data_IF_249987133895
#
_entry.id   IF_249987133895
#
_cell.length_a   1.000
_cell.length_b   1.000
_cell.length_c   1.000
_cell.angle_alpha   90.00
_cell.angle_beta   90.00
_cell.angle_gamma   90.00
#
_symmetry.space_group_name_H-M   'P 1'
#
loop_
_entity.id
_entity.type
_entity.pdbx_description
1 polymer ?
#
# COMPACT_ATOMS: atom_id res chain seq x y z
N UNK A 1 17.34 -0.01 -9.09
CA UNK A 1 16.43 -0.32 -8.31
C UNK A 1 15.90 0.52 -7.74
N UNK A 2 14.60 0.61 -7.99
CA UNK A 2 13.62 1.99 -7.94
C UNK A 2 13.20 2.49 -6.63
N UNK A 3 12.17 3.10 -6.07
CA UNK A 3 12.24 3.80 -4.67
C UNK A 3 11.13 2.95 -4.69
N UNK A 4 10.94 2.81 -3.09
CA UNK A 4 9.48 1.75 -2.57
C UNK A 4 9.14 3.35 -1.46
N UNK A 5 7.80 3.51 -2.30
CA UNK A 5 6.99 4.18 -1.49
C UNK A 5 5.79 4.33 -0.78
N UNK A 6 5.60 3.81 0.82
CA UNK A 6 5.07 3.34 2.07
C UNK A 6 4.26 4.55 2.20
N UNK A 7 2.46 4.53 1.35
CA UNK A 7 1.71 5.54 1.99
C UNK A 7 0.91 4.89 3.04
N UNK A 8 0.47 5.36 4.38
CA UNK A 8 0.77 5.15 5.57
C UNK A 8 -0.49 6.50 6.42
N UNK A 9 -1.06 5.80 7.41
CA UNK A 9 -2.03 6.42 8.45
C UNK A 9 -1.63 5.93 9.45
N UNK A 10 -0.98 7.31 10.36
CA UNK A 10 -0.61 6.63 11.89
C UNK A 10 -1.41 5.82 12.97
N UNK A 11 -1.64 4.67 13.06
CA UNK A 11 -2.53 4.49 13.51
C UNK A 11 -2.27 4.86 14.80
N UNK A 12 -3.79 5.04 14.97
CA UNK A 12 -4.34 5.66 16.44
C UNK A 12 -5.86 5.39 16.70
N UNK A 13 -6.54 5.77 18.00
CA UNK A 13 -7.47 5.12 17.69
C UNK A 13 -8.66 6.48 17.31
N UNK A 14 -9.51 5.86 16.33
CA UNK A 14 -10.85 6.28 15.70
C UNK A 14 -9.88 7.34 14.02
N UNK A 15 -9.16 6.91 13.79
CA UNK A 15 -8.19 7.80 13.16
C UNK A 15 -7.83 6.72 11.59
N UNK A 16 -7.49 5.26 12.06
CA UNK A 16 -8.14 4.18 10.94
C UNK A 16 -8.69 3.50 11.01
N UNK A 17 -8.86 2.38 9.94
CA UNK A 17 -9.99 1.19 9.69
C UNK A 17 -11.31 1.28 10.40
N UNK A 18 -12.02 2.62 10.41
CA UNK A 18 -13.23 2.54 10.21
C UNK A 18 -14.31 1.72 9.93
N UNK A 19 -14.44 1.14 9.22
CA UNK A 19 -15.06 0.35 8.86
C UNK A 19 -14.80 -1.04 9.73
N UNK A 20 -13.66 -1.43 9.77
CA UNK A 20 -13.32 -2.52 10.73
C UNK A 20 -13.70 -2.24 12.21
N UNK A 21 -13.28 -0.98 12.64
CA UNK A 21 -14.05 -0.90 14.08
C UNK A 21 -15.41 -0.74 14.31
N UNK A 22 -16.31 -0.69 13.41
CA UNK A 22 -17.71 -0.81 13.05
C UNK A 22 -18.11 -2.76 13.08
N UNK A 23 -17.37 -3.33 13.38
CA UNK A 23 -17.51 -4.61 13.88
C UNK A 23 -16.97 -5.34 14.65
N UNK A 24 -15.69 -4.70 14.70
CA UNK A 24 -14.35 -5.46 15.79
C UNK A 24 -14.38 -4.94 17.02
N UNK A 25 -15.26 -3.76 16.75
CA UNK A 25 -14.61 -2.23 17.69
C UNK A 25 -13.58 -1.73 17.95
N UNK A 26 -13.26 -0.86 18.71
CA UNK A 26 -12.34 0.27 18.37
C UNK A 26 -10.71 -0.47 18.31
N UNK A 27 -10.73 -1.20 19.63
CA UNK A 27 -9.28 -1.48 20.40
C UNK A 27 -9.13 -2.73 18.97
N UNK A 28 -9.56 -3.50 19.00
CA UNK A 28 -9.60 -4.39 17.89
C UNK A 28 -9.02 -4.10 16.62
N UNK A 29 -9.38 -3.26 16.19
CA UNK A 29 -9.23 -2.27 14.70
C UNK A 29 -8.05 -2.01 14.77
N UNK A 30 -7.52 -1.48 15.64
CA UNK A 30 -6.24 -0.49 15.76
C UNK A 30 -5.60 -1.50 16.55
N UNK A 31 -5.91 -2.27 16.71
CA UNK A 31 -4.53 -3.66 17.10
C UNK A 31 -4.02 -4.30 15.50
N UNK A 32 -5.57 -4.76 14.61
CA UNK A 32 -5.14 -4.87 13.13
C UNK A 32 -4.70 -3.72 12.56
N UNK A 33 -4.74 -2.45 12.43
CA UNK A 33 -4.52 -1.69 11.61
C UNK A 33 -2.85 -1.29 12.24
N UNK A 34 -2.23 -1.60 13.36
CA UNK A 34 -1.09 -1.59 13.90
C UNK A 34 -0.69 -2.86 12.90
N UNK A 35 -0.81 -3.80 13.38
CA UNK A 35 -0.35 -5.07 12.48
C UNK A 35 -0.04 -4.93 11.26
N UNK A 36 -1.36 -4.53 10.02
CA UNK A 36 -1.18 -4.37 8.96
C UNK A 36 0.31 -3.43 8.80
N UNK A 37 -0.05 -1.90 9.27
CA UNK A 37 1.57 -1.50 9.35
C UNK A 37 3.07 -2.31 9.37
N UNK A 38 2.62 -2.82 10.70
CA UNK A 38 4.19 -3.55 10.76
C UNK A 38 4.27 -4.43 9.59
N UNK A 39 3.44 -4.80 8.77
CA UNK A 39 3.64 -5.57 7.74
C UNK A 39 4.23 -5.01 6.40
N UNK A 40 3.52 -3.89 6.25
CA UNK A 40 4.05 -3.11 5.17
C UNK A 40 5.83 -2.22 5.44
N UNK A 41 5.54 -1.94 6.92
CA UNK A 41 7.35 -1.59 7.46
C UNK A 41 8.48 -2.86 7.09
N UNK A 42 7.57 -3.86 7.69
CA UNK A 42 8.58 -4.82 6.86
C UNK A 42 9.54 -5.06 5.39
N UNK A 43 8.05 -5.46 4.76
CA UNK A 43 8.56 -5.06 3.40
C UNK A 43 9.30 -3.88 3.27
N UNK A 44 8.72 -2.78 3.14
CA UNK A 44 9.66 -1.47 3.00
C UNK A 44 11.36 -1.93 3.67
N UNK A 45 11.55 -2.18 4.63
CA UNK A 45 12.77 -2.69 5.29
C UNK A 45 13.50 -3.91 4.49
N UNK A 46 13.03 -4.40 4.41
CA UNK A 46 13.75 -5.73 3.00
C UNK A 46 13.57 -5.32 2.07
N UNK A 47 13.33 -4.49 1.72
CA UNK A 47 13.58 -3.54 0.12
C UNK A 47 15.38 -2.90 0.22
N UNK A 48 16.25 -3.50 -0.97
CA UNK A 48 17.20 -3.17 -0.86
C UNK A 48 17.80 -1.76 -1.67
N UNK A 49 16.24 -0.60 -2.32
CA UNK A 49 16.44 0.32 -2.70
C UNK A 49 16.25 1.45 -2.03
N UNK A 50 16.18 2.72 -2.31
CA UNK A 50 15.49 3.66 -1.98
C UNK A 50 14.29 3.52 -1.38
N UNK A 51 14.03 4.21 -0.05
CA UNK A 51 13.09 3.62 0.45
C UNK A 51 12.06 5.09 1.21
N UNK A 52 10.88 5.44 1.55
CA UNK A 52 10.25 6.54 0.98
C UNK A 52 9.16 6.09 2.69
N UNK A 53 9.04 6.85 3.17
CA UNK A 53 7.68 6.18 4.20
C UNK A 53 6.75 7.84 4.31
N UNK A 54 5.81 7.72 3.71
CA UNK A 54 4.45 8.86 3.46
C UNK A 54 3.56 8.93 4.10
N UNK A 55 3.94 9.64 5.23
CA UNK A 55 2.51 9.37 6.53
C UNK A 55 1.51 10.15 5.75
N UNK A 56 0.13 10.52 6.32
CA UNK A 56 -1.04 11.13 5.85
C UNK A 56 -1.29 12.77 6.66
N UNK A 57 -0.49 12.89 7.21
CA UNK A 57 -0.31 14.45 7.97
C UNK A 57 1.36 14.98 8.13
N UNK A 58 1.68 16.15 7.97
CA UNK A 58 3.09 16.83 8.50
C UNK A 58 3.48 16.22 10.01
N UNK A 59 2.46 16.70 10.52
CA UNK A 59 2.68 16.22 12.39
C UNK A 59 3.00 14.79 12.69
N UNK A 60 2.81 14.62 11.19
CA UNK A 60 3.23 12.74 11.86
C UNK A 60 4.28 11.71 10.93
N UNK A 61 5.18 13.70 10.60
CA UNK A 61 6.88 13.08 9.94
C UNK A 61 7.67 12.90 11.40
N UNK A 62 7.45 12.84 12.47
CA UNK A 62 8.62 12.72 13.53
C UNK A 62 8.26 10.97 14.19
N UNK A 63 7.26 10.75 13.95
CA UNK A 63 6.28 9.70 14.07
C UNK A 63 6.97 8.71 13.13
N UNK A 64 6.94 8.94 12.16
CA UNK A 64 7.58 8.23 10.65
C UNK A 64 8.94 7.73 11.12
N UNK A 65 9.37 8.85 10.86
CA UNK A 65 11.08 8.93 11.30
C UNK A 65 11.08 8.02 12.27
N UNK A 66 10.71 7.58 12.81
CA UNK A 66 11.11 6.66 14.28
C UNK A 66 10.91 5.04 13.61
N UNK A 67 9.95 4.86 12.52
CA UNK A 67 9.64 3.29 12.21
C UNK A 67 10.82 2.98 11.62
N UNK A 68 11.75 3.33 10.53
CA UNK A 68 13.05 3.36 9.82
C UNK A 68 13.79 4.51 9.97
N UNK A 69 15.05 4.00 10.78
CA UNK A 69 16.53 5.38 10.28
C UNK A 69 17.09 4.81 8.84
N UNK A 70 16.63 4.31 8.68
CA UNK A 70 17.44 4.67 6.49
C UNK A 70 16.00 5.02 5.53
N UNK A 71 14.90 5.12 5.81
CA UNK A 71 14.04 5.56 5.14
C UNK A 71 13.86 7.69 5.13
N UNK A 72 13.79 7.98 4.25
CA UNK A 72 13.22 9.16 3.90
C UNK A 72 11.80 9.64 4.17
N UNK A 73 11.35 10.26 4.97
CA UNK A 73 9.84 10.39 5.52
C UNK A 73 9.41 12.18 4.84
N UNK A 74 8.42 11.62 3.71
CA UNK A 74 7.50 13.01 3.39
C UNK A 74 5.98 13.02 3.56
N UNK A 75 5.28 13.73 4.42
CA UNK A 75 3.81 14.01 4.01
C UNK A 75 3.14 13.97 3.01
N UNK A 76 2.13 13.23 2.99
CA UNK A 76 1.45 13.51 2.09
C UNK A 76 0.44 14.89 2.20
N UNK A 77 0.21 15.99 0.87
CA UNK A 77 -0.13 16.78 0.86
C UNK A 77 -1.47 16.29 1.53
N UNK A 78 -2.60 17.47 1.59
CA UNK A 78 -3.87 17.80 1.46
C UNK A 78 -4.67 17.22 0.14
N UNK A 79 -5.75 17.00 0.37
CA UNK A 79 -6.43 16.88 -1.20
C UNK A 79 -6.95 15.52 -1.00
N UNK A 80 -7.62 14.78 -1.72
CA UNK A 80 -7.68 13.30 -2.21
C UNK A 80 -6.76 12.77 -2.47
N UNK A 81 -6.68 11.03 -2.94
CA UNK A 81 -5.63 10.22 -2.21
C UNK A 81 -4.43 10.78 -3.98
N UNK A 82 -5.44 10.88 -5.14
CA UNK A 82 -4.94 10.69 -6.24
C UNK A 82 -4.03 12.23 -6.33
N UNK A 83 -4.76 13.62 -5.81
CA UNK A 83 -4.21 14.82 -6.03
C UNK A 83 -2.42 14.31 -4.92
N UNK A 84 -2.39 13.88 -3.92
CA UNK A 84 -1.17 13.25 -3.09
C UNK A 84 -0.41 12.65 -3.56
N UNK A 85 -0.64 11.49 -4.11
CA UNK A 85 -0.07 10.39 -5.22
C UNK A 85 0.68 11.38 -6.11
N UNK A 86 0.25 12.05 -6.79
CA UNK A 86 0.61 13.00 -8.26
C UNK A 86 1.51 14.23 -7.42
N UNK A 87 1.22 14.91 -6.22
CA UNK A 87 2.36 15.72 -5.40
C UNK A 87 3.32 15.12 -5.08
N UNK A 88 3.44 13.79 -4.21
CA UNK A 88 4.37 12.65 -3.98
C UNK A 88 4.88 12.15 -4.79
N UNK A 89 5.00 11.86 -6.31
CA UNK A 89 5.43 11.58 -7.58
C UNK A 89 6.35 13.01 -8.12
N UNK A 90 5.91 14.14 -8.06
CA UNK A 90 6.57 14.83 -8.45
C UNK A 90 7.44 15.52 -7.29
N UNK A 91 7.54 15.25 -5.88
CA UNK A 91 8.54 15.93 -5.04
C UNK A 91 9.99 14.79 -5.30
N UNK A 92 9.33 13.63 -5.18
CA UNK A 92 10.53 12.28 -5.09
C UNK A 92 11.52 12.35 -6.91
N UNK A 93 10.40 12.57 -7.78
CA UNK A 93 10.88 12.66 -9.25
C UNK A 93 12.11 14.56 -9.24
N UNK A 94 11.39 15.39 -8.54
CA UNK A 94 12.57 17.03 -8.51
C UNK A 94 13.09 16.40 -7.46
N UNK A 95 13.48 15.13 -6.33
CA UNK A 95 14.71 14.93 -5.76
C UNK A 95 15.58 13.98 -6.67
N UNK A 96 15.08 13.73 -7.86
CA UNK A 96 15.76 12.65 -8.48
C UNK A 96 15.46 10.87 -8.64
N UNK A 97 14.39 10.63 -8.34
CA UNK A 97 14.08 9.38 -8.24
C UNK A 97 12.94 9.28 -9.44
N UNK A 98 13.73 8.44 -10.17
CA UNK A 98 13.12 7.95 -11.83
C UNK A 98 12.34 6.88 -11.68
N UNK A 99 12.41 5.95 -10.71
CA UNK A 99 11.25 4.63 -10.67
C UNK A 99 10.52 4.54 -9.29
N UNK A 100 9.07 4.68 -9.26
CA UNK A 100 8.84 4.71 -8.44
C UNK A 100 7.64 3.16 -8.09
N UNK A 101 7.72 2.94 -7.01
CA UNK A 101 6.78 1.72 -6.21
C UNK A 101 5.64 2.32 -5.26
N UNK A 102 4.66 2.50 -5.50
CA UNK A 102 3.92 3.04 -4.08
C UNK A 102 2.70 1.93 -3.91
N UNK A 103 3.18 2.03 -2.40
CA UNK A 103 1.76 0.79 -1.60
C UNK A 103 1.43 1.52 -0.77
N UNK A 104 0.31 1.00 -0.26
CA UNK A 104 -0.34 1.07 1.17
C UNK A 104 -0.28 0.36 2.25
N UNK A 105 -0.13 0.43 3.35
CA UNK A 105 -0.67 -0.32 4.69
C UNK A 105 -1.35 -1.59 4.59
N UNK A 106 -1.96 -1.38 3.29
CA UNK A 106 -3.14 -2.47 3.83
C UNK A 106 -3.49 -3.99 2.83
N UNK A 107 -2.43 -4.63 2.35
CA UNK A 107 -2.11 -5.46 1.66
C UNK A 107 -1.08 -6.21 2.16
N UNK A 108 -1.36 -6.91 3.37
CA UNK A 108 0.10 -7.97 4.18
C UNK A 108 -0.17 -8.81 2.97
N UNK A 109 -0.31 -9.30 1.94
CA UNK A 109 -0.88 -10.16 1.19
C UNK A 109 0.29 -10.13 0.30
N UNK A 110 0.71 -9.31 -0.20
CA UNK A 110 2.03 -8.70 -1.08
C UNK A 110 3.38 -9.75 -0.90
N UNK A 111 3.89 -10.27 -1.45
CA UNK A 111 5.13 -11.21 -1.38
C UNK A 111 6.38 -10.62 -1.80
N UNK A 112 7.61 -10.46 -1.42
CA UNK A 112 8.86 -10.37 -1.76
C UNK A 112 8.64 -10.70 -3.53
N UNK A 113 8.49 -11.79 -4.43
CA UNK A 113 8.38 -11.78 -5.58
C UNK A 113 7.22 -11.01 -6.00
N UNK A 114 6.45 -10.21 -5.80
CA UNK A 114 5.69 -9.38 -6.47
C UNK A 114 6.67 -8.27 -6.84
N UNK A 115 7.13 -7.88 -6.14
CA UNK A 115 8.00 -6.19 -5.76
C UNK A 115 9.27 -6.26 -6.37
N UNK A 116 9.62 -7.82 -6.54
CA UNK A 116 10.95 -8.17 -7.78
C UNK A 116 10.31 -8.06 -9.10
N UNK A 117 8.87 -8.82 -9.09
CA UNK A 117 8.47 -9.09 -10.09
C UNK A 117 8.03 -7.71 -11.39
N UNK A 118 7.54 -6.66 -9.96
CA UNK A 118 6.95 -5.47 -10.29
C UNK A 118 8.28 -4.29 -11.12
N UNK A 119 9.32 -4.40 -10.47
CA UNK A 119 10.74 -3.91 -10.38
C UNK A 119 11.41 -4.59 -12.19
N UNK A 120 11.26 -5.73 -12.21
CA UNK A 120 11.77 -6.12 -13.69
C UNK A 120 10.69 -6.11 -14.76
N UNK A 121 9.68 -5.52 -14.94
CA UNK A 121 8.40 -5.55 -15.52
C UNK A 121 9.08 -3.76 -15.95
N UNK A 122 9.01 -2.81 -14.91
CA UNK A 122 9.68 -1.37 -14.79
C UNK A 122 11.01 -1.46 -15.90
N UNK A 123 11.87 -2.54 -15.92
CA UNK A 123 12.54 -2.47 -17.21
C UNK A 123 12.58 -2.22 -18.84
N UNK A 124 11.03 -2.26 -18.62
CA UNK A 124 10.57 -2.56 -20.22
C UNK A 124 9.28 -2.36 -20.13
N UNK A 125 8.71 -1.82 -19.42
CA UNK A 125 7.46 -1.21 -19.12
C UNK A 125 7.37 0.80 -18.43
N UNK A 126 6.87 1.48 -18.85
CA UNK A 126 6.39 2.52 -18.46
C UNK A 126 5.64 2.82 -17.08
N UNK A 127 4.52 1.88 -16.47
CA UNK A 127 3.48 2.04 -15.83
C UNK A 127 3.77 0.15 -15.51
N UNK A 128 3.36 -0.25 -14.08
CA UNK A 128 3.34 -1.54 -13.59
C UNK A 128 2.17 -1.34 -12.32
N UNK A 129 0.82 -2.31 -12.74
CA UNK A 129 -0.14 -2.10 -11.48
C UNK A 129 0.05 -3.47 -11.19
N UNK A 130 -0.41 -3.49 -9.38
CA UNK A 130 -1.29 -4.90 -9.16
C UNK A 130 -2.78 -4.50 -9.03
N UNK A 131 -3.68 -5.04 -9.71
CA UNK A 131 -4.51 -5.06 -9.08
C UNK A 131 -5.36 -5.26 -8.50
N UNK A 132 -5.99 -5.01 -7.33
CA UNK A 132 -6.98 -5.16 -6.15
C UNK A 132 -8.29 -6.02 -6.39
N UNK A 133 -8.62 -7.20 -5.80
CA UNK A 133 -9.74 -8.36 -6.28
C UNK A 133 -11.28 -7.42 -6.44
N UNK A 134 -11.57 -6.27 -5.68
CA UNK A 134 -12.59 -5.12 -5.60
C UNK A 134 -12.44 -4.60 -7.04
N UNK A 135 -11.58 -4.32 -6.86
CA UNK A 135 -11.37 -3.26 -8.29
C UNK A 135 -10.49 -2.30 -8.53
N UNK A 136 -10.00 -2.45 -7.24
CA UNK A 136 -8.84 -0.99 -6.84
C UNK A 136 -7.45 -1.63 -7.37
N UNK A 137 -6.63 -1.21 -6.87
CA UNK A 137 -5.12 -1.40 -6.79
C UNK A 137 -4.48 -1.37 -5.81
N UNK A 138 -3.55 -2.45 -5.36
CA UNK A 138 -2.86 -2.24 -4.16
C UNK A 138 -1.38 -1.93 -4.54
N UNK A 139 -0.56 -1.67 -5.82
CA UNK A 139 0.15 -1.48 -5.84
C UNK A 139 0.64 -0.50 -7.43
N UNK A 140 1.25 0.49 -7.10
CA UNK A 140 1.06 1.33 -8.57
C UNK A 140 2.64 1.60 -8.66
N UNK A 141 3.23 1.44 -9.67
CA UNK A 141 4.74 1.60 -9.91
C UNK A 141 4.81 2.49 -11.52
N UNK A 142 5.68 3.36 -11.95
CA UNK A 142 6.12 3.84 -12.94
C UNK A 142 7.08 4.79 -13.00
N UNK A 143 7.64 4.45 -14.02
CA UNK A 143 9.06 5.01 -14.29
C UNK A 143 8.53 6.44 -15.06
N UNK A 144 7.20 7.30 -15.14
CA UNK A 144 7.11 7.92 -15.71
C UNK A 144 6.13 9.00 -14.68
N UNK A 145 6.22 10.64 -14.86
CA UNK A 145 4.75 11.13 -14.19
C UNK A 145 3.64 10.76 -14.45
N UNK A 146 2.95 10.62 -13.30
CA UNK A 146 1.70 10.05 -13.59
C UNK A 146 0.44 11.06 -13.66
N UNK A 147 -0.40 11.20 -14.83
CA UNK A 147 -1.43 11.92 -15.36
C UNK A 147 -1.86 12.45 -14.38
N UNK A 148 -2.76 13.25 -14.52
CA UNK A 148 -3.42 13.74 -13.70
C UNK A 148 -4.53 13.28 -12.50
N UNK A 149 -4.46 12.33 -11.45
CA UNK A 149 -5.28 11.25 -10.50
C UNK A 149 -6.05 11.43 -10.21
N UNK A 150 -6.55 13.08 -9.85
CA UNK A 150 -7.88 13.52 -9.03
C UNK A 150 -8.64 13.27 -9.91
N UNK A 151 -9.44 13.42 -10.91
CA UNK A 151 -10.33 12.77 -11.26
C UNK A 151 -10.61 11.12 -11.24
N UNK A 152 -9.70 10.50 -10.69
CA UNK A 152 -9.82 8.56 -10.93
C UNK A 152 -11.51 8.64 -9.76
N UNK A 153 -11.96 7.33 -9.85
CA UNK A 153 -13.30 6.81 -9.43
C UNK A 153 -12.16 6.38 -7.88
N UNK A 154 -11.66 7.17 -7.10
CA UNK A 154 -10.98 6.70 -6.40
C UNK A 154 -12.44 5.69 -4.95
N UNK A 155 -12.08 4.91 -4.58
CA UNK A 155 -12.77 3.93 -3.36
C UNK A 155 -13.74 3.44 -4.34
N UNK A 156 -13.54 2.40 -5.75
CA UNK A 156 -14.91 2.50 -6.53
C UNK A 156 -14.06 0.84 -6.90
N UNK A 157 -14.70 -0.06 -7.52
CA UNK A 157 -14.51 -1.08 -8.19
C UNK A 157 -14.09 -0.97 -9.90
N UNK A 158 -14.13 0.71 -10.14
CA UNK A 158 -13.74 0.67 -11.42
C UNK A 158 -12.57 1.31 -11.63
N UNK A 159 -11.76 1.51 -10.36
CA UNK A 159 -10.50 2.17 -10.31
C UNK A 159 -9.17 1.81 -10.99
N UNK A 160 -9.18 0.12 -10.59
CA UNK A 160 -8.02 -0.32 -11.26
C UNK A 160 -8.14 0.16 -12.78
N UNK A 161 -9.50 -0.53 -13.58
CA UNK A 161 -9.11 -0.39 -14.98
C UNK A 161 -9.24 1.35 -15.26
N UNK A 162 -9.77 2.08 -14.62
CA UNK A 162 -9.68 3.74 -15.20
C UNK A 162 -8.36 4.24 -15.11
N UNK A 163 -7.85 3.78 -13.87
CA UNK A 163 -6.54 4.41 -14.26
C UNK A 163 -5.28 3.87 -15.17
N UNK A 164 -5.31 2.48 -15.29
CA UNK A 164 -4.98 1.94 -16.35
C UNK A 164 -5.06 2.12 -18.03
N UNK A 165 -6.48 2.47 -18.30
CA UNK A 165 -6.82 3.31 -19.09
C UNK A 165 -6.04 4.60 -19.13
N UNK A 166 -6.32 5.84 -18.19
CA UNK A 166 -5.83 6.56 -18.31
C UNK A 166 -4.11 6.73 -18.43
N UNK A 167 -3.89 6.08 -17.89
CA UNK A 167 -2.32 5.91 -18.29
C UNK A 167 -1.85 5.50 -19.23
N UNK A 168 -2.53 4.59 -20.03
CA UNK A 168 -2.20 4.52 -21.47
C UNK A 168 -2.67 5.44 -22.57
N UNK A 169 -3.52 6.38 -22.13
CA UNK A 169 -4.06 7.68 -22.99
C UNK A 169 -3.30 8.62 -22.48
N UNK A 170 -2.43 8.51 -21.80
CA UNK A 170 -1.22 9.64 -21.54
C UNK A 170 0.21 8.72 -22.37
N UNK A 171 -0.13 7.51 -23.32
CA UNK A 171 1.04 7.29 -23.55
C UNK A 171 2.25 6.25 -23.20
N UNK A 172 2.20 5.77 -21.63
CA UNK A 172 2.36 4.58 -21.09
C UNK A 172 2.10 3.37 -21.52
N UNK A 173 3.15 2.87 -21.91
CA UNK A 173 3.11 0.97 -22.01
C UNK A 173 2.92 0.48 -20.67
N UNK A 174 1.50 0.18 -20.09
CA UNK A 174 1.19 -0.78 -18.69
C UNK A 174 0.86 -1.84 -19.04
N UNK A 175 1.23 -2.20 -18.20
CA UNK A 175 1.36 -4.03 -17.63
C UNK A 175 0.10 -4.02 -16.21
N UNK A 176 -0.77 -4.99 -16.55
CA UNK A 176 -1.31 -5.35 -14.79
C UNK A 176 -0.04 -6.60 -14.41
N UNK A 177 0.64 -6.94 -13.33
CA UNK A 177 1.27 -7.61 -12.70
C UNK A 177 1.07 -9.16 -12.28
N UNK A 178 -0.49 -8.73 -11.55
CA UNK A 178 -1.29 -9.77 -10.71
C UNK A 178 -2.38 -9.56 -10.48
N UNK A 179 -2.59 -9.86 -9.58
CA UNK A 179 -4.13 -9.24 -8.33
C UNK A 179 -3.72 -9.64 -6.93
N UNK A 180 -3.98 -8.78 -5.95
CA UNK A 180 -3.88 -8.72 -4.60
C UNK A 180 -5.32 -8.86 -3.76
N UNK A 181 -5.72 -8.42 -2.46
CA UNK A 181 -6.60 -7.87 -1.83
C UNK A 181 -5.74 -6.93 -0.55
N UNK A 182 -6.58 -5.92 -0.38
CA UNK A 182 -6.31 -5.25 0.75
C UNK A 182 -7.37 -5.69 1.94
N UNK A 183 -7.08 -5.11 2.87
CA UNK A 183 -8.09 -5.32 4.16
C UNK A 183 -8.47 -3.93 4.89
N UNK A 184 -9.63 -4.16 4.41
CA UNK A 184 -10.65 -3.14 4.47
C UNK A 184 -11.85 -3.59 5.15
N UNK A 185 -12.59 -4.58 5.40
CA UNK A 185 -14.21 -5.17 5.50
C UNK A 185 -13.45 -6.09 6.76
N UNK A 186 -14.62 -6.65 7.92
CA UNK A 186 -13.80 -7.34 8.79
C UNK A 186 -13.94 -8.72 7.68
N UNK A 187 -14.58 -8.77 6.68
CA UNK A 187 -14.60 -10.34 6.04
C UNK A 187 -13.80 -10.53 5.43
N UNK A 188 -12.66 -9.39 5.02
CA UNK A 188 -11.29 -9.73 4.47
C UNK A 188 -10.52 -10.45 5.72
N UNK A 189 -10.57 -10.33 6.48
CA UNK A 189 -9.90 -10.74 7.57
C UNK A 189 -10.15 -12.65 7.73
N UNK A 190 -11.68 -13.05 7.88
CA UNK A 190 -11.34 -14.78 7.70
C UNK A 190 -10.14 -14.82 6.81
N UNK A 191 -10.28 -14.35 5.05
CA UNK A 191 -9.31 -14.93 3.98
C UNK A 191 -7.89 -14.40 4.33
N UNK A 192 -7.67 -13.66 4.90
CA UNK A 192 -6.44 -13.22 5.50
C UNK A 192 -5.53 -14.37 6.44
N UNK A 193 -6.34 -14.80 7.37
CA UNK A 193 -5.75 -15.99 8.40
C UNK A 193 -5.48 -17.27 7.11
N UNK A 194 -6.18 -17.71 6.38
CA UNK A 194 -6.01 -18.59 5.23
C UNK A 194 -4.91 -18.18 4.33
N UNK A 195 -4.50 -16.84 4.07
CA UNK A 195 -3.64 -16.56 3.35
C UNK A 195 -2.09 -16.74 4.15
N UNK A 196 -2.30 -16.26 5.36
CA UNK A 196 -1.15 -15.79 6.25
C UNK A 196 -0.68 -16.91 6.80
N UNK A 197 -1.72 -18.28 6.68
CA UNK A 197 -1.61 -19.75 7.58
C UNK A 197 -0.17 -20.19 8.01
N UNK A 198 0.80 -19.95 7.03
CA UNK A 198 2.28 -20.61 6.31
C UNK A 198 3.22 -19.51 6.19
N UNK A 199 2.72 -17.99 6.40
CA UNK A 199 3.85 -17.24 6.37
C UNK A 199 5.16 -16.83 7.39
N UNK A 200 6.51 -17.24 6.97
CA UNK A 200 7.35 -17.11 7.12
C UNK A 200 7.77 -15.84 8.26
N UNK A 201 7.19 -14.84 7.59
CA UNK A 201 7.45 -13.61 7.59
C UNK A 201 7.44 -12.85 9.16
N UNK A 202 7.77 -12.79 9.94
CA UNK A 202 8.18 -12.06 11.47
C UNK A 202 6.14 -11.43 11.76
N UNK A 203 6.53 -10.01 10.96
CA UNK A 203 4.87 -9.13 10.44
C UNK A 203 4.23 -9.95 10.70
N UNK A 204 3.94 -10.77 9.56
CA UNK A 204 2.50 -11.48 8.96
C UNK A 204 2.22 -12.79 10.14
N UNK A 205 3.12 -13.37 10.56
CA UNK A 205 3.14 -13.96 12.14
C UNK A 205 2.51 -13.58 13.23
N UNK A 206 2.87 -12.11 13.54
CA UNK A 206 2.25 -11.33 14.65
C UNK A 206 0.53 -10.95 14.48
N UNK A 207 0.59 -10.42 12.99
CA UNK A 207 -0.96 -9.86 12.13
C UNK A 207 -1.72 -11.68 11.98
N UNK A 208 -1.48 -12.56 12.24
CA UNK A 208 -1.74 -13.98 11.93
C UNK A 208 -2.47 -13.72 13.73
N UNK A 209 -1.53 -14.31 14.76
CA UNK A 209 -1.65 -14.30 16.31
C UNK A 209 -2.65 -13.39 16.38
N UNK A 210 -2.56 -12.29 16.20
CA UNK A 210 -3.81 -11.20 16.42
C UNK A 210 -5.02 -11.45 16.24
N UNK A 211 -5.01 -11.56 15.33
CA UNK A 211 -6.63 -12.10 13.81
C UNK A 211 -6.86 -13.21 15.17
N UNK A 212 -6.03 -14.41 15.37
CA UNK A 212 -6.10 -15.56 16.36
C UNK A 212 -7.07 -15.15 17.16
N UNK A 213 -6.24 -14.08 18.07
CA UNK A 213 -7.01 -13.74 19.74
C UNK A 213 -8.33 -13.40 19.52
N UNK A 214 -7.79 -12.35 18.37
CA UNK A 214 -9.40 -11.56 18.18
C UNK A 214 -10.89 -12.57 17.82
N UNK A 215 -10.73 -13.84 18.10
CA UNK A 215 -11.24 -15.16 17.20
C UNK A 215 -11.64 -15.33 16.19
N UNK A 216 -11.06 -14.20 14.81
CA UNK A 216 -11.41 -14.39 13.48
C UNK A 216 -10.84 -15.72 13.28
N UNK A 217 -11.09 -16.17 12.25
CA UNK A 217 -10.97 -17.74 11.64
C UNK A 217 -10.99 -17.81 10.17
N UNK A 218 -10.64 -18.54 9.37
CA UNK A 218 -10.82 -18.94 7.95
C UNK A 218 -11.47 -18.98 7.92
N UNK A 219 -12.68 -18.94 7.04
CA UNK A 219 -13.68 -19.26 6.74
C UNK A 219 -13.23 -20.93 5.72
N UNK A 220 -13.86 -21.88 6.44
CA UNK A 220 -13.79 -23.18 5.54
C UNK A 220 -13.73 -23.63 4.50
#
# INVERSE_FOLDING_TARGET
MPCLVLLCKRPAPGHAKQRLAATLGRDAALSVAQALLDCALEDLQQWPGPRVIAPDKVQHLIWAQSLDGEASCMAQPDGNLGERLNELDRKLRDEGQRQLIFIGSDCPALKPSDYLHVAQLLQRLDTVLIDARDGGVVLMASNQPWPSLAALPWSTDRLGAALAQLCRQAGHKVAIAGESFDIDHAEDLSRLVAELRDDVRPARRRLHATLERLGIRSDA
#
